data_IF_800703998868
#
_entry.id   IF_800703998868
#
_cell.length_a   1.000
_cell.length_b   1.000
_cell.length_c   1.000
_cell.angle_alpha   90.00
_cell.angle_beta   90.00
_cell.angle_gamma   90.00
#
_symmetry.space_group_name_H-M   'P 1'
#
loop_
_entity.id
_entity.type
_entity.pdbx_description
1 polymer ?
#
# COMPACT_ATOMS: atom_id res chain seq x y z
N UNK A 1 24.34 22.52 -17.99
CA UNK A 1 24.96 20.87 -17.95
C UNK A 1 25.93 20.78 -17.36
N UNK A 2 26.76 21.35 -17.69
CA UNK A 2 27.83 20.52 -16.74
C UNK A 2 28.29 21.06 -15.24
N UNK A 3 27.91 21.72 -15.00
CA UNK A 3 27.76 22.31 -13.72
C UNK A 3 26.74 21.49 -12.98
N UNK A 4 25.38 21.26 -13.55
CA UNK A 4 24.37 19.96 -12.84
C UNK A 4 24.83 18.77 -12.59
N UNK A 5 25.98 18.73 -14.25
CA UNK A 5 26.70 16.99 -14.02
C UNK A 5 27.63 17.20 -12.69
N UNK A 6 28.18 17.65 -12.34
CA UNK A 6 29.53 18.56 -11.29
C UNK A 6 28.58 17.85 -10.46
N UNK A 7 27.75 19.10 -9.68
CA UNK A 7 26.83 18.88 -8.60
C UNK A 7 26.02 17.28 -8.46
N UNK A 8 25.90 16.94 -9.98
CA UNK A 8 25.46 15.34 -9.67
C UNK A 8 26.01 14.07 -8.66
N UNK A 9 27.40 13.95 -9.47
CA UNK A 9 28.22 14.01 -9.02
C UNK A 9 28.97 13.48 -7.85
N UNK A 10 28.93 14.67 -7.16
CA UNK A 10 28.81 15.30 -5.56
C UNK A 10 27.77 14.85 -4.55
N UNK A 11 26.58 14.49 -5.07
CA UNK A 11 25.37 14.03 -4.21
C UNK A 11 24.86 15.01 -3.92
N UNK A 12 24.49 16.45 -4.63
CA UNK A 12 24.25 17.71 -4.10
C UNK A 12 23.01 17.63 -5.45
N UNK A 13 22.37 16.54 -5.07
CA UNK A 13 21.07 16.53 -5.80
C UNK A 13 19.96 17.65 -5.94
N UNK A 14 19.49 18.27 -4.99
CA UNK A 14 18.87 19.58 -4.70
C UNK A 14 19.49 20.21 -5.87
N UNK A 15 20.90 21.31 -5.57
CA UNK A 15 21.68 21.93 -6.51
C UNK A 15 21.63 21.81 -7.75
N UNK A 16 21.97 20.36 -7.91
CA UNK A 16 21.76 19.68 -9.10
C UNK A 16 20.57 19.63 -9.96
N UNK A 17 19.27 19.74 -9.38
CA UNK A 17 17.95 19.67 -9.82
C UNK A 17 17.93 21.07 -10.02
N UNK A 18 18.21 22.02 -9.25
CA UNK A 18 18.31 23.65 -9.74
C UNK A 18 18.53 24.37 -11.13
N UNK A 19 20.00 23.88 -11.09
CA UNK A 19 20.94 23.97 -12.60
C UNK A 19 19.60 23.15 -13.57
N UNK A 20 19.08 22.13 -13.21
CA UNK A 20 18.40 21.79 -14.31
C UNK A 20 16.88 22.29 -14.78
N UNK A 21 16.63 22.86 -13.86
CA UNK A 21 15.48 23.58 -14.03
C UNK A 21 16.19 24.84 -14.70
N UNK A 22 17.19 25.72 -14.44
CA UNK A 22 17.53 26.62 -15.06
C UNK A 22 17.58 26.42 -16.74
N UNK A 23 18.61 25.40 -16.69
CA UNK A 23 18.57 24.64 -18.17
C UNK A 23 17.80 25.34 -18.94
N UNK A 24 16.52 24.12 -18.67
CA UNK A 24 15.50 23.84 -19.10
C UNK A 24 14.45 25.14 -19.62
N UNK A 25 14.72 25.76 -18.36
CA UNK A 25 14.13 27.47 -18.98
C UNK A 25 15.20 28.39 -19.72
N UNK A 26 16.43 28.21 -20.12
CA UNK A 26 17.46 29.38 -20.92
C UNK A 26 17.53 28.64 -22.51
N UNK A 27 17.21 27.30 -22.52
CA UNK A 27 17.52 26.52 -23.42
C UNK A 27 16.50 25.84 -24.25
N UNK A 28 16.65 25.76 -25.59
CA UNK A 28 15.88 25.24 -26.43
C UNK A 28 16.15 24.11 -27.47
N UNK A 29 17.41 23.27 -27.02
CA UNK A 29 18.08 22.31 -27.99
C UNK A 29 17.36 21.03 -27.39
N UNK A 30 16.81 20.34 -28.45
CA UNK A 30 16.62 18.62 -27.76
C UNK A 30 17.48 18.22 -27.04
N UNK A 31 18.69 17.92 -27.60
CA UNK A 31 19.97 17.19 -26.78
C UNK A 31 19.81 17.58 -25.43
N UNK A 32 19.99 18.87 -25.10
CA UNK A 32 20.33 19.48 -24.16
C UNK A 32 19.33 19.35 -23.12
N UNK A 33 17.85 19.46 -23.61
CA UNK A 33 16.61 19.29 -22.87
C UNK A 33 16.18 18.03 -22.04
N UNK A 34 16.72 17.12 -23.39
CA UNK A 34 16.54 15.92 -22.51
C UNK A 34 17.24 15.30 -21.75
N UNK A 35 18.70 15.71 -21.85
CA UNK A 35 19.52 15.47 -20.61
C UNK A 35 19.14 15.89 -19.46
N UNK A 36 18.78 17.35 -19.75
CA UNK A 36 18.51 17.92 -18.21
C UNK A 36 17.13 17.66 -17.57
N UNK A 37 16.60 16.65 -18.61
CA UNK A 37 15.30 16.35 -18.02
C UNK A 37 15.36 14.90 -16.94
N UNK A 38 16.35 13.82 -17.86
CA UNK A 38 16.79 12.86 -17.17
C UNK A 38 17.16 12.85 -15.79
N UNK A 39 18.26 13.93 -15.89
CA UNK A 39 19.08 14.60 -14.94
C UNK A 39 18.57 15.05 -13.60
N UNK A 40 17.08 15.92 -13.56
CA UNK A 40 16.20 16.25 -12.66
C UNK A 40 15.56 15.44 -12.21
N UNK A 41 15.13 14.26 -13.36
CA UNK A 41 14.22 13.11 -12.35
C UNK A 41 15.14 12.13 -11.60
N UNK A 42 16.13 11.95 -11.78
CA UNK A 42 17.15 11.25 -10.81
C UNK A 42 17.46 12.03 -9.72
N UNK A 43 17.75 12.99 -10.04
CA UNK A 43 17.92 14.55 -8.85
C UNK A 43 16.28 14.20 -7.81
N UNK A 44 15.24 13.82 -7.92
CA UNK A 44 14.74 14.14 -7.54
C UNK A 44 14.31 12.28 -6.88
N UNK A 45 14.44 11.62 -7.49
CA UNK A 45 14.54 9.79 -7.03
C UNK A 45 15.44 9.38 -6.21
N UNK A 46 16.96 10.65 -5.89
CA UNK A 46 18.09 9.75 -5.35
C UNK A 46 17.10 10.85 -3.96
N UNK A 47 16.52 11.54 -3.48
CA UNK A 47 15.98 12.51 -2.79
C UNK A 47 14.94 11.82 -2.46
N UNK A 48 14.45 10.55 -2.74
CA UNK A 48 13.29 10.04 -2.89
C UNK A 48 12.03 10.95 -2.81
N UNK A 49 12.38 11.81 -3.30
CA UNK A 49 10.22 12.88 -4.32
C UNK A 49 10.41 12.23 -4.96
N UNK A 50 9.24 10.80 -4.80
CA UNK A 50 8.93 10.45 -5.97
C UNK A 50 7.71 10.88 -6.61
N UNK A 51 6.73 11.29 -5.44
CA UNK A 51 5.42 12.96 -5.90
C UNK A 51 5.68 13.48 -7.08
N UNK A 52 6.99 14.30 -6.66
CA UNK A 52 7.31 15.27 -7.19
C UNK A 52 8.27 14.76 -8.68
N UNK A 53 8.85 14.24 -8.75
CA UNK A 53 9.18 13.24 -9.85
C UNK A 53 8.24 12.61 -11.25
N UNK A 54 7.45 12.49 -10.28
CA UNK A 54 6.11 11.86 -11.12
C UNK A 54 5.33 13.01 -11.58
N UNK A 55 5.47 14.07 -11.25
CA UNK A 55 4.75 15.13 -11.70
C UNK A 55 5.44 16.25 -12.63
N UNK A 56 6.86 16.35 -12.38
CA UNK A 56 7.52 16.84 -13.30
C UNK A 56 7.33 16.48 -14.63
N UNK A 57 7.90 14.63 -14.73
CA UNK A 57 7.52 13.81 -15.60
C UNK A 57 6.45 14.27 -16.50
N UNK A 58 5.52 14.39 -15.79
CA UNK A 58 4.26 14.34 -16.65
C UNK A 58 4.18 15.82 -17.34
N UNK A 59 4.24 16.54 -16.68
CA UNK A 59 4.44 18.05 -17.04
C UNK A 59 5.78 17.88 -18.56
N UNK A 60 6.97 17.62 -18.23
CA UNK A 60 7.76 17.22 -19.03
C UNK A 60 7.52 16.14 -20.78
N UNK A 61 6.39 15.08 -20.66
CA UNK A 61 6.05 14.76 -21.57
C UNK A 61 5.94 15.66 -22.87
N UNK A 62 5.40 16.99 -22.80
CA UNK A 62 4.89 17.54 -23.62
C UNK A 62 5.83 17.75 -24.32
N UNK A 63 7.31 18.12 -23.72
CA UNK A 63 8.50 18.67 -24.89
C UNK A 63 9.20 17.32 -24.99
N UNK A 64 8.96 15.95 -24.56
CA UNK A 64 9.91 15.04 -25.51
C UNK A 64 9.08 14.65 -26.92
N UNK A 65 10.17 14.79 -27.56
CA UNK A 65 9.88 15.04 -29.19
C UNK A 65 10.33 13.48 -29.72
N UNK A 66 10.85 12.35 -29.19
CA UNK A 66 11.33 10.80 -29.45
C UNK A 66 10.76 10.12 -29.25
N UNK A 67 9.83 9.10 -29.50
CA UNK A 67 9.19 8.21 -28.56
C UNK A 67 9.94 7.13 -27.58
N UNK A 68 11.21 6.91 -28.17
CA UNK A 68 12.24 6.40 -27.35
C UNK A 68 12.14 6.97 -25.81
N UNK A 69 12.47 8.79 -25.92
CA UNK A 69 12.39 9.59 -25.06
C UNK A 69 10.72 8.94 -23.99
N UNK A 70 9.61 9.43 -25.06
CA UNK A 70 8.60 9.48 -24.26
C UNK A 70 8.60 7.79 -23.66
N UNK A 71 8.78 6.97 -24.19
CA UNK A 71 8.43 5.30 -23.64
C UNK A 71 9.18 5.58 -22.20
N UNK A 72 10.95 6.19 -22.18
CA UNK A 72 11.57 6.00 -21.43
C UNK A 72 10.70 6.71 -19.84
N UNK A 73 10.39 7.92 -20.15
CA UNK A 73 9.70 8.85 -19.42
C UNK A 73 8.23 8.19 -18.88
N UNK A 74 7.47 7.27 -19.94
CA UNK A 74 6.40 6.57 -19.00
C UNK A 74 7.02 5.67 -18.27
N UNK A 75 8.10 4.76 -18.49
CA UNK A 75 8.30 3.83 -17.69
C UNK A 75 9.13 4.39 -16.22
N UNK A 76 9.92 5.63 -16.12
CA UNK A 76 10.38 5.88 -14.92
C UNK A 76 9.17 6.80 -14.22
N UNK A 77 7.90 7.17 -15.18
CA UNK A 77 6.44 7.85 -14.12
C UNK A 77 5.84 6.40 -13.30
N UNK A 78 5.72 5.44 -14.42
CA UNK A 78 4.99 4.32 -13.87
C UNK A 78 5.79 4.20 -12.35
N UNK A 79 7.50 4.06 -12.89
CA UNK A 79 7.92 3.83 -11.60
C UNK A 79 8.16 4.79 -10.15
N UNK A 80 8.13 5.98 -10.71
CA UNK A 80 7.77 6.88 -9.23
C UNK A 80 6.02 6.94 -8.89
N UNK A 81 5.15 6.56 -9.46
CA UNK A 81 3.87 6.61 -8.83
C UNK A 81 3.81 5.09 -7.66
N UNK A 82 4.26 4.36 -8.33
CA UNK A 82 4.56 3.31 -7.63
C UNK A 82 5.13 3.34 -6.15
N UNK A 83 6.42 4.18 -6.47
CA UNK A 83 7.23 4.32 -5.06
C UNK A 83 6.75 5.30 -4.53
N UNK A 84 5.96 5.98 -4.75
CA UNK A 84 5.39 7.01 -3.94
C UNK A 84 4.14 6.24 -2.93
N UNK A 85 3.73 5.36 -3.66
CA UNK A 85 2.42 4.45 -3.20
C UNK A 85 1.01 4.77 -3.89
N UNK A 86 1.35 5.62 -4.82
CA UNK A 86 0.11 6.45 -6.02
C UNK A 86 -0.71 5.09 -6.70
N UNK A 87 -0.97 4.32 -6.20
CA UNK A 87 -1.25 2.66 -6.99
C UNK A 87 -2.49 3.21 -8.45
N UNK A 88 -3.24 4.15 -7.94
CA UNK A 88 -4.17 4.69 -9.16
C UNK A 88 -3.46 5.08 -9.96
N UNK A 89 -2.46 5.97 -10.19
CA UNK A 89 -1.77 6.75 -11.32
C UNK A 89 -0.75 6.03 -11.71
N UNK A 90 -0.13 4.65 -11.16
CA UNK A 90 0.84 4.03 -11.87
C UNK A 90 -0.02 2.96 -12.37
N UNK A 91 -1.45 2.59 -12.37
CA UNK A 91 -2.22 1.43 -12.89
C UNK A 91 -2.28 2.41 -13.92
N UNK A 92 -2.73 3.83 -14.07
CA UNK A 92 -3.46 4.42 -15.36
C UNK A 92 -2.37 4.21 -16.43
N UNK A 93 -1.25 5.18 -15.67
CA UNK A 93 0.12 5.30 -16.61
C UNK A 93 0.96 3.82 -17.39
N UNK A 94 0.73 2.98 -16.59
CA UNK A 94 0.64 1.61 -17.04
C UNK A 94 0.00 1.03 -18.58
N UNK A 95 -1.15 1.21 -18.05
CA UNK A 95 -2.53 0.91 -19.09
C UNK A 95 -1.99 2.24 -20.20
N UNK A 96 -1.98 3.42 -20.22
CA UNK A 96 -2.06 4.20 -21.16
C UNK A 96 -0.38 3.85 -21.85
N UNK A 97 0.51 3.64 -21.40
CA UNK A 97 1.67 3.05 -22.05
C UNK A 97 1.77 1.93 -22.45
N UNK A 98 0.69 0.76 -22.34
CA UNK A 98 0.54 -0.14 -23.00
C UNK A 98 -0.14 -0.03 -24.38
N UNK A 99 -1.23 0.91 -24.59
CA UNK A 99 -1.79 1.59 -25.80
C UNK A 99 -0.68 1.92 -26.70
N UNK A 100 -0.09 3.01 -26.02
CA UNK A 100 0.92 4.00 -26.62
C UNK A 100 1.98 3.05 -27.44
N UNK A 101 2.57 2.10 -27.05
CA UNK A 101 3.82 1.47 -27.13
C UNK A 101 4.00 -0.22 -27.62
N UNK A 102 2.53 -0.80 -27.19
CA UNK A 102 2.10 -2.55 -26.95
C UNK A 102 2.85 -2.98 -26.21
N UNK A 103 3.25 -4.35 -26.36
CA UNK A 103 3.58 -5.40 -25.21
C UNK A 103 5.30 -4.89 -25.48
N UNK A 104 6.01 -4.08 -25.54
CA UNK A 104 7.55 -4.26 -26.02
C UNK A 104 8.31 -4.23 -24.88
N UNK A 105 9.87 -4.42 -24.90
CA UNK A 105 10.34 -4.53 -23.75
C UNK A 105 10.38 -3.71 -22.22
N UNK A 106 10.11 -2.49 -22.58
CA UNK A 106 9.86 -1.51 -21.49
C UNK A 106 8.95 -1.49 -20.96
N UNK A 107 7.27 -1.88 -21.69
CA UNK A 107 5.57 -2.02 -21.26
C UNK A 107 5.24 -3.28 -20.22
N UNK A 108 6.63 -4.43 -20.65
CA UNK A 108 6.74 -5.55 -19.51
C UNK A 108 6.93 -5.10 -17.91
N UNK A 109 8.00 -3.92 -17.93
CA UNK A 109 8.32 -3.26 -16.32
C UNK A 109 7.16 -2.92 -15.88
N UNK A 110 6.39 -2.06 -16.99
CA UNK A 110 5.27 -1.03 -16.23
C UNK A 110 4.30 -2.11 -15.92
N UNK A 111 4.21 -3.12 -16.54
CA UNK A 111 2.77 -3.83 -16.00
C UNK A 111 3.55 -4.86 -14.99
N UNK A 112 4.78 -5.50 -14.83
CA UNK A 112 5.08 -5.77 -13.82
C UNK A 112 4.21 -4.87 -12.41
N UNK A 113 4.79 -3.37 -12.57
CA UNK A 113 4.45 -2.33 -11.34
C UNK A 113 2.95 -2.29 -11.23
N UNK A 114 1.99 -2.64 -12.50
CA UNK A 114 0.36 -2.25 -12.17
C UNK A 114 0.24 -3.75 -11.76
N UNK A 115 0.58 -4.83 -11.74
CA UNK A 115 0.53 -5.97 -11.17
C UNK A 115 0.62 -6.26 -9.51
N UNK A 116 1.60 -5.69 -9.16
CA UNK A 116 2.13 -5.13 -8.37
C UNK A 116 1.15 -3.98 -7.39
N UNK A 117 0.73 -2.74 -8.40
CA UNK A 117 -0.22 -1.75 -7.87
C UNK A 117 -1.28 -2.38 -7.94
N UNK A 118 -2.07 -3.39 -8.34
CA UNK A 118 -3.71 -4.10 -8.24
C UNK A 118 -3.55 -5.08 -7.32
N UNK A 119 -3.01 -5.51 -6.83
CA UNK A 119 -2.42 -6.32 -5.19
C UNK A 119 -2.31 -5.29 -4.07
N UNK A 120 -1.53 -4.35 -4.60
CA UNK A 120 -1.69 -3.42 -2.75
C UNK A 120 -3.39 -2.57 -2.69
N UNK A 121 -4.16 -2.54 -3.58
CA UNK A 121 -5.01 -2.68 -3.90
C UNK A 121 -6.23 -3.36 -3.49
N UNK A 122 -5.88 -4.44 -3.59
CA UNK A 122 -6.63 -6.19 -3.43
C UNK A 122 -7.36 -6.21 -4.62
N UNK A 123 -7.30 -5.33 -5.83
CA UNK A 123 -8.30 -5.77 -6.67
C UNK A 123 -7.87 -6.82 -7.72
N UNK A 124 -7.99 -7.93 -6.59
CA UNK A 124 -6.91 -9.64 -7.51
C UNK A 124 -7.91 -10.05 -8.59
N UNK A 125 -9.06 -9.64 -8.65
CA UNK A 125 -9.45 -10.26 -9.92
C UNK A 125 -8.92 -9.95 -11.37
N UNK A 126 -8.75 -8.47 -11.38
CA UNK A 126 -8.13 -7.77 -12.36
C UNK A 126 -6.40 -8.07 -12.67
N UNK A 127 -5.88 -8.26 -11.22
CA UNK A 127 -4.27 -8.76 -10.75
C UNK A 127 -4.16 -10.23 -11.44
N UNK A 128 -5.12 -11.14 -11.48
CA UNK A 128 -5.02 -12.67 -11.69
C UNK A 128 -5.28 -12.59 -13.51
N UNK A 129 -5.96 -11.80 -13.90
CA UNK A 129 -6.13 -11.70 -15.40
C UNK A 129 -4.45 -11.29 -16.17
N UNK A 130 -3.91 -9.95 -15.60
CA UNK A 130 -2.71 -9.45 -15.56
C UNK A 130 -1.58 -10.49 -15.70
N UNK A 131 -1.88 -11.44 -14.73
CA UNK A 131 -0.90 -12.26 -14.09
C UNK A 131 -0.51 -13.45 -14.95
N UNK A 132 -2.14 -14.15 -15.47
CA UNK A 132 -1.88 -15.23 -16.19
C UNK A 132 -1.76 -14.85 -17.82
N UNK A 133 -1.84 -13.98 -18.25
CA UNK A 133 -1.07 -12.83 -19.38
C UNK A 133 0.42 -12.84 -19.53
N UNK A 134 0.82 -12.69 -18.45
CA UNK A 134 2.49 -12.18 -18.39
C UNK A 134 3.30 -13.81 -17.84
N UNK A 135 2.66 -14.84 -17.55
CA UNK A 135 3.17 -16.08 -17.20
C UNK A 135 2.51 -16.82 -17.56
N UNK A 136 2.50 -17.36 -18.74
CA UNK A 136 2.13 -18.71 -19.28
C UNK A 136 2.87 -19.79 -19.20
N UNK A 137 2.15 -20.94 -19.15
CA UNK A 137 2.65 -22.02 -18.80
C UNK A 137 1.87 -22.94 -17.32
N UNK A 138 1.56 -24.40 -17.55
CA UNK A 138 1.07 -24.80 -16.90
C UNK A 138 1.73 -25.14 -15.86
N UNK A 139 2.74 -25.42 -15.79
CA UNK A 139 3.64 -25.48 -14.45
C UNK A 139 3.47 -24.80 -13.15
N UNK A 140 2.74 -23.76 -13.23
CA UNK A 140 2.71 -22.24 -12.38
C UNK A 140 1.61 -22.60 -11.57
N UNK A 141 2.07 -22.17 -10.15
CA UNK A 141 1.22 -22.14 -8.96
C UNK A 141 0.38 -20.64 -9.71
N UNK A 142 -1.07 -21.18 -9.66
CA UNK A 142 -2.01 -20.00 -9.99
C UNK A 142 -2.22 -19.53 -8.33
N UNK A 143 -1.36 -18.24 -8.02
CA UNK A 143 -1.73 -18.00 -6.63
C UNK A 143 -3.39 -16.99 -6.39
N UNK A 144 -3.69 -16.78 -7.64
CA UNK A 144 -4.80 -16.01 -7.35
C UNK A 144 -5.94 -17.38 -7.79
N UNK A 145 -5.81 -18.40 -7.70
CA UNK A 145 -6.46 -19.29 -7.52
C UNK A 145 -7.55 -19.55 -5.78
N UNK A 146 -6.34 -18.99 -5.00
CA UNK A 146 -6.37 -19.09 -3.60
C UNK A 146 -6.06 -17.69 -2.99
N UNK A 147 -7.05 -16.85 -3.42
CA UNK A 147 -7.35 -15.59 -2.75
C UNK A 147 -7.45 -15.82 -1.31
N UNK A 148 -6.84 -15.16 -0.35
CA UNK A 148 -7.21 -15.22 0.80
C UNK A 148 -8.46 -14.61 1.30
N UNK A 149 -9.20 -15.26 2.34
CA UNK A 149 -10.62 -15.34 2.77
C UNK A 149 -10.31 -14.06 4.03
N UNK A 150 -10.73 -12.93 3.75
CA UNK A 150 -10.55 -12.06 4.79
C UNK A 150 -11.54 -12.04 5.49
N UNK A 151 -11.55 -11.58 7.13
CA UNK A 151 -12.94 -11.13 8.07
C UNK A 151 -13.70 -10.00 7.87
N UNK A 152 -14.64 -10.36 8.16
CA UNK A 152 -15.47 -8.93 8.23
C UNK A 152 -15.14 -8.38 9.84
N UNK A 153 -14.73 -6.78 9.24
CA UNK A 153 -14.66 -6.22 10.89
C UNK A 153 -16.09 -5.88 11.46
N UNK A 154 -17.50 -5.69 10.91
CA UNK A 154 -18.44 -5.64 11.72
C UNK A 154 -19.14 -6.72 12.16
N UNK A 155 -19.28 -8.27 11.70
CA UNK A 155 -19.14 -9.10 12.36
C UNK A 155 -18.58 -9.68 13.43
N UNK A 156 -17.29 -9.17 13.21
CA UNK A 156 -16.36 -9.11 14.86
C UNK A 156 -16.63 -8.59 15.99
N UNK A 157 -17.32 -7.22 15.62
CA UNK A 157 -17.96 -6.06 16.43
C UNK A 157 -19.12 -6.56 16.74
N UNK A 158 -20.18 -7.03 16.18
CA UNK A 158 -21.22 -7.59 16.68
C UNK A 158 -21.36 -9.01 17.37
N UNK A 159 -20.14 -9.68 16.87
CA UNK A 159 -19.85 -11.11 17.82
C UNK A 159 -19.46 -10.87 19.23
N UNK A 160 -19.25 -9.63 19.29
CA UNK A 160 -18.44 -9.30 20.74
C UNK A 160 -19.34 -8.32 21.47
N UNK A 161 -20.37 -7.99 20.71
CA UNK A 161 -21.70 -7.29 21.69
C UNK A 161 -22.31 -7.93 22.10
N UNK A 162 -22.55 -9.32 21.89
CA UNK A 162 -23.59 -10.16 22.11
C UNK A 162 -22.73 -11.13 23.48
N UNK A 163 -21.53 -11.69 22.66
CA UNK A 163 -21.06 -12.85 23.54
C UNK A 163 -19.53 -12.16 23.79
N UNK A 164 -19.26 -11.88 25.31
CA UNK A 164 -17.89 -11.01 25.65
C UNK A 164 -16.29 -12.11 25.05
N UNK A 165 -15.28 -11.68 24.14
CA UNK A 165 -14.63 -12.30 23.72
C UNK A 165 -14.90 -12.76 22.18
N UNK A 166 -16.14 -13.23 21.56
CA UNK A 166 -16.33 -14.14 20.65
C UNK A 166 -15.69 -13.12 19.16
N UNK A 167 -15.77 -11.62 19.35
CA UNK A 167 -15.12 -11.06 18.02
C UNK A 167 -13.67 -11.13 18.60
N UNK A 168 -13.06 -11.19 19.17
CA UNK A 168 -11.37 -11.81 19.65
C UNK A 168 -10.87 -13.18 18.74
N UNK A 169 -12.37 -14.59 19.43
CA UNK A 169 -11.61 -15.30 18.76
C UNK A 169 -11.94 -15.75 17.40
N UNK A 170 -12.99 -15.01 16.85
CA UNK A 170 -13.50 -14.91 15.67
C UNK A 170 -12.06 -14.18 14.50
N UNK A 171 -12.10 -13.42 15.35
CA UNK A 171 -10.40 -12.50 14.77
C UNK A 171 -9.44 -13.03 14.62
N UNK A 172 -8.98 -14.40 15.36
CA UNK A 172 -7.87 -15.68 15.81
C UNK A 172 -7.06 -15.06 16.61
N UNK A 173 -7.65 -14.30 18.00
CA UNK A 173 -6.81 -13.78 19.18
C UNK A 173 -7.23 -14.74 20.67
N UNK A 174 -6.95 -15.96 20.55
CA UNK A 174 -7.73 -16.29 21.72
C UNK A 174 -7.35 -15.62 23.01
N UNK A 175 -5.53 -15.07 23.20
CA UNK A 175 -5.17 -15.05 24.12
C UNK A 175 -5.86 -13.78 24.78
N UNK A 176 -6.18 -12.46 23.81
CA UNK A 176 -6.87 -11.23 24.04
C UNK A 176 -8.66 -11.70 24.22
N UNK A 177 -9.02 -12.32 23.49
CA UNK A 177 -10.79 -12.87 23.85
C UNK A 177 -10.53 -13.66 25.53
N UNK A 178 -9.84 -14.66 25.75
CA UNK A 178 -10.06 -14.81 27.46
C UNK A 178 -9.79 -13.88 28.31
N UNK A 179 -8.82 -12.60 27.75
CA UNK A 179 -8.51 -11.44 29.06
C UNK A 179 -9.88 -11.00 29.18
N UNK A 180 -10.67 -10.54 27.97
CA UNK A 180 -11.90 -10.28 27.91
C UNK A 180 -13.03 -10.23 28.84
N UNK A 181 -12.90 -11.79 28.43
CA UNK A 181 -14.02 -12.29 29.23
C UNK A 181 -13.99 -12.74 31.00
N UNK A 182 -12.48 -12.44 31.34
CA UNK A 182 -12.04 -12.44 32.41
C UNK A 182 -12.56 -11.22 33.21
N UNK A 183 -11.72 -10.10 32.44
CA UNK A 183 -11.94 -8.73 33.13
C UNK A 183 -13.26 -8.38 33.03
N UNK A 184 -14.22 -8.72 32.06
CA UNK A 184 -15.99 -7.86 31.92
C UNK A 184 -16.21 -8.96 33.30
N UNK A 185 -15.82 -10.28 33.70
CA UNK A 185 -16.59 -11.25 34.47
C UNK A 185 -16.07 -10.83 36.20
N UNK A 186 -14.81 -10.65 36.29
CA UNK A 186 -14.44 -9.29 37.04
C UNK A 186 -15.55 -8.68 37.53
N UNK A 187 -15.54 -7.73 36.56
CA UNK A 187 -16.13 -6.46 36.67
C UNK A 187 -18.38 -7.26 37.16
N UNK A 188 -18.43 -7.53 36.64
CA UNK A 188 -19.90 -8.33 37.09
C UNK A 188 -19.87 -9.28 38.00
N UNK A 189 -18.42 -10.20 38.66
CA UNK A 189 -18.69 -10.86 39.97
C UNK A 189 -18.16 -9.74 41.05
N UNK A 190 -17.83 -9.13 40.92
CA UNK A 190 -17.75 -7.71 41.92
C UNK A 190 -18.46 -6.75 42.07
N UNK A 191 -19.56 -6.71 41.35
CA UNK A 191 -20.50 -5.94 40.99
C UNK A 191 -21.78 -6.64 41.84
N UNK A 192 -22.15 -7.83 41.31
CA UNK A 192 -23.01 -8.95 42.09
C UNK A 192 -23.08 -8.93 43.32
N UNK A 193 -21.41 -9.27 43.80
CA UNK A 193 -21.16 -9.33 45.47
C UNK A 193 -21.55 -8.28 45.98
N UNK A 194 -21.13 -6.92 45.85
CA UNK A 194 -21.06 -5.82 46.19
C UNK A 194 -22.29 -5.63 46.50
N UNK A 195 -23.29 -5.85 45.46
CA UNK A 195 -24.77 -5.35 45.84
C UNK A 195 -25.56 -6.29 46.67
N UNK A 196 -25.36 -7.93 46.80
CA UNK A 196 -25.41 -8.96 47.50
C UNK A 196 -25.24 -8.24 49.26
N UNK A 197 -24.44 -7.18 49.46
CA UNK A 197 -23.97 -6.77 50.65
C UNK A 197 -24.34 -5.50 50.88
N UNK A 198 -25.23 -5.02 50.31
CA UNK A 198 -25.54 -3.55 50.48
C UNK A 198 -24.96 -2.23 49.91
N UNK A 199 -23.69 -2.97 49.12
CA UNK A 199 -22.82 -1.21 48.62
C UNK A 199 -23.39 -1.31 46.95
N UNK A 200 -24.65 -0.62 47.16
CA UNK A 200 -24.77 -0.05 45.97
C UNK A 200 -24.32 0.87 44.99
N UNK A 201 -23.88 1.54 45.19
CA UNK A 201 -23.10 2.24 44.71
C UNK A 201 -21.43 1.80 44.15
N UNK A 202 -20.89 1.20 45.26
CA UNK A 202 -19.68 0.31 44.72
C UNK A 202 -19.95 -1.08 43.92
N UNK A 203 -21.41 -1.70 43.87
CA UNK A 203 -22.02 -2.37 42.57
C UNK A 203 -21.88 -1.73 41.61
N UNK A 204 -22.61 -0.56 41.07
CA UNK A 204 -23.04 0.40 39.93
C UNK A 204 -21.39 1.15 39.16
N UNK A 205 -20.61 1.67 40.53
CA UNK A 205 -19.52 2.63 39.48
C UNK A 205 -18.28 1.92 39.48
N UNK A 206 -18.42 0.57 40.43
CA UNK A 206 -16.69 -0.15 40.39
C UNK A 206 -17.12 -1.23 39.27
N UNK A 207 -18.21 -2.34 39.69
CA UNK A 207 -19.04 -3.49 39.22
C UNK A 207 -19.24 -3.25 37.76
N UNK A 208 -20.23 -2.41 38.01
CA UNK A 208 -20.92 -2.11 36.84
C UNK A 208 -20.25 -1.28 35.77
N UNK A 209 -19.39 -0.07 35.93
CA UNK A 209 -18.60 0.88 34.94
C UNK A 209 -17.41 0.09 34.25
N UNK A 210 -16.74 -0.83 35.65
CA UNK A 210 -15.09 -1.80 34.73
C UNK A 210 -15.90 -2.64 33.83
N UNK A 211 -17.44 -3.39 33.97
CA UNK A 211 -18.02 -4.22 32.83
C UNK A 211 -18.32 -3.80 32.14
N UNK A 212 -18.69 -2.81 31.66
CA UNK A 212 -19.41 -1.75 30.52
C UNK A 212 -18.09 -1.05 29.91
N UNK A 213 -17.12 -0.62 30.68
CA UNK A 213 -16.31 -0.18 29.97
C UNK A 213 -14.73 -0.94 29.25
N UNK A 214 -14.67 -2.56 29.62
CA UNK A 214 -14.25 -3.72 29.03
C UNK A 214 -14.76 -4.08 28.09
N UNK A 215 -16.18 -4.20 28.06
CA UNK A 215 -17.49 -4.65 27.11
C UNK A 215 -17.45 -3.75 25.98
N UNK A 216 -17.24 -2.20 26.07
CA UNK A 216 -17.23 -1.53 24.86
C UNK A 216 -15.92 -1.43 24.54
N UNK A 217 -14.86 -1.37 25.11
CA UNK A 217 -13.41 -1.49 24.64
C UNK A 217 -13.32 -2.58 23.86
N UNK A 218 -13.38 -3.84 24.40
CA UNK A 218 -13.43 -5.39 23.81
C UNK A 218 -14.06 -5.38 22.46
N UNK A 219 -15.31 -4.21 22.24
CA UNK A 219 -16.21 -4.70 20.95
C UNK A 219 -15.03 -3.88 19.94
N UNK A 220 -14.49 -2.68 20.44
CA UNK A 220 -13.75 -2.07 19.57
C UNK A 220 -12.41 -2.79 19.00
N UNK A 221 -11.41 -3.17 19.87
CA UNK A 221 -10.72 -3.92 20.12
C UNK A 221 -11.20 -5.32 18.93
N UNK A 222 -12.10 -5.65 19.29
CA UNK A 222 -12.01 -7.19 17.86
C UNK A 222 -12.20 -6.63 16.68
N UNK A 223 -13.02 -5.56 16.50
CA UNK A 223 -12.72 -4.95 14.94
C UNK A 223 -11.27 -4.71 14.40
N UNK A 224 -10.97 -3.85 15.06
CA UNK A 224 -9.15 -3.85 14.89
C UNK A 224 -8.37 -5.11 15.00
N UNK A 225 -8.47 -6.17 15.60
CA UNK A 225 -7.88 -7.08 15.64
C UNK A 225 -8.09 -8.05 14.19
N UNK A 226 -9.67 -7.55 13.73
CA UNK A 226 -9.84 -8.57 12.40
C UNK A 226 -8.93 -7.61 11.44
N UNK A 227 -8.96 -5.94 11.31
CA UNK A 227 -8.16 -5.32 10.41
C UNK A 227 -7.12 -5.80 10.67
N UNK A 228 -5.90 -5.85 11.18
CA UNK A 228 -4.55 -6.47 11.80
C UNK A 228 -4.47 -7.92 11.02
N UNK A 229 -5.52 -8.62 11.17
CA UNK A 229 -5.46 -10.15 10.70
C UNK A 229 -5.26 -10.20 8.89
N UNK A 230 -6.30 -9.01 8.88
CA UNK A 230 -6.54 -8.61 7.25
C UNK A 230 -5.39 -8.62 6.74
N UNK A 231 -4.74 -7.00 7.02
CA UNK A 231 -3.89 -6.33 6.91
C UNK A 231 -2.36 -7.52 6.45
N UNK A 232 -2.25 -8.66 7.83
CA UNK A 232 -1.12 -9.23 7.49
C UNK A 232 -1.48 -10.68 6.50
N UNK A 233 -2.88 -11.20 6.06
CA UNK A 233 -2.85 -11.97 4.95
C UNK A 233 -2.80 -11.20 3.68
N UNK A 234 -3.37 -10.22 3.27
CA UNK A 234 -3.16 -8.86 2.55
C UNK A 234 -1.48 -9.26 2.37
N UNK A 235 -0.82 -9.05 2.79
CA UNK A 235 0.89 -8.99 2.86
C UNK A 235 1.12 -10.11 2.75
N UNK A 236 1.00 -10.98 3.28
CA UNK A 236 1.09 -12.06 3.01
C UNK A 236 1.47 -12.84 1.44
N UNK A 237 0.07 -12.75 1.24
CA UNK A 237 -0.66 -12.70 -0.18
C UNK A 237 0.52 -12.38 -1.61
N UNK A 238 0.26 -10.35 -1.35
CA UNK A 238 1.68 -9.59 -2.01
C UNK A 238 2.87 -10.08 -2.08
N UNK A 239 3.17 -10.31 -0.86
CA UNK A 239 4.56 -11.04 -0.79
C UNK A 239 4.80 -12.11 -1.64
N UNK A 240 3.99 -12.95 -1.49
CA UNK A 240 4.14 -14.57 -2.35
C UNK A 240 4.23 -13.83 -3.41
N UNK A 241 3.26 -13.72 -4.89
CA UNK A 241 3.32 -12.97 -5.59
C UNK A 241 3.93 -12.06 -6.04
N UNK A 242 4.62 -11.16 -5.38
CA UNK A 242 5.58 -10.34 -5.64
C UNK A 242 7.11 -11.25 -5.75
N UNK A 243 7.53 -12.04 -5.27
CA UNK A 243 8.42 -13.20 -5.15
C UNK A 243 8.52 -13.95 -6.64
N UNK A 244 7.32 -14.28 -6.67
CA UNK A 244 7.13 -15.53 -7.94
C UNK A 244 7.42 -14.60 -9.19
N UNK A 245 7.16 -13.17 -9.29
CA UNK A 245 7.12 -12.72 -9.89
C UNK A 245 8.57 -11.94 -10.39
N UNK A 246 8.93 -11.44 -9.49
CA UNK A 246 10.22 -10.58 -9.45
C UNK A 246 11.28 -11.72 -9.67
N UNK A 247 11.48 -12.90 -9.23
CA UNK A 247 12.38 -13.86 -10.02
C UNK A 247 12.43 -14.12 -11.22
N UNK A 248 12.04 -13.78 -12.04
CA UNK A 248 11.72 -13.73 -13.86
C UNK A 248 11.75 -12.49 -14.47
N UNK A 249 12.36 -11.22 -13.41
CA UNK A 249 12.79 -10.00 -13.94
C UNK A 249 13.96 -9.79 -14.07
#
# INVERSE_FOLDING_TARGET
MAVADSLYAGEQYFEAGIFCERVLFEQQQPDVTTKAILLEINCYKNQEQFDKAARFIAAAQTRAVSDTLQKALYTELTTCYYLAGDFDNCIAAADRAAVLYGNTGGTRWMNLLKLLSLNEQQRWQEAAVLYRQQVPGDTLTDYYAHIPHLKNEDKASWLATFIPGAGHFYAGNTLEGITSILLQGAGVYYGVTSWLNGYYISALLAGGGVAGAFHLGGVKRASELVKIYNRKKTYEFNQQVKQSVISRW
#
